data_IF_998708258058
#
_entry.id   IF_998708258058
#
_cell.length_a   1.000
_cell.length_b   1.000
_cell.length_c   1.000
_cell.angle_alpha   90.00
_cell.angle_beta   90.00
_cell.angle_gamma   90.00
#
_symmetry.space_group_name_H-M   'P 1'
#
loop_
_entity.id
_entity.type
_entity.pdbx_description
1 polymer ?
#
# COMPACT_ATOMS: atom_id res chain seq x y z
N UNK A 1 30.85 -13.16 -0.60
CA UNK A 1 29.55 -12.69 -1.42
C UNK A 1 28.73 -11.57 -0.68
N UNK A 2 28.88 -10.59 -1.06
CA UNK A 2 27.46 -9.58 -0.21
C UNK A 2 26.05 -10.13 -0.47
N UNK A 3 25.05 -10.35 0.16
CA UNK A 3 23.91 -10.86 -0.45
C UNK A 3 23.40 -9.57 -0.37
N UNK A 4 22.39 -9.06 -1.04
CA UNK A 4 21.80 -8.11 -1.67
C UNK A 4 20.19 -8.95 -1.82
N UNK A 5 19.38 -8.46 -1.27
CA UNK A 5 18.37 -8.18 -1.43
C UNK A 5 17.53 -7.79 -1.46
N UNK A 6 16.50 -7.79 -2.96
CA UNK A 6 16.20 -6.52 -3.41
C UNK A 6 14.22 -7.04 -3.79
N UNK A 7 13.44 -6.32 -3.49
CA UNK A 7 11.83 -6.00 -3.59
C UNK A 7 11.35 -4.62 -4.23
N UNK A 8 10.48 -5.12 -5.27
CA UNK A 8 9.73 -3.83 -5.35
C UNK A 8 8.41 -3.91 -5.28
N UNK A 9 8.10 -2.79 -5.39
CA UNK A 9 6.01 -3.06 -5.10
C UNK A 9 5.66 -2.10 -5.93
N UNK A 10 4.40 -2.36 -6.77
CA UNK A 10 3.64 -1.70 -8.18
C UNK A 10 2.94 -0.24 -7.63
N UNK A 11 2.62 0.81 -7.79
CA UNK A 11 2.18 1.80 -7.48
C UNK A 11 0.59 1.28 -8.43
N UNK A 12 -0.41 1.87 -7.88
CA UNK A 12 -1.81 1.98 -8.40
C UNK A 12 -2.23 3.14 -8.58
N UNK A 13 -3.35 3.29 -10.01
CA UNK A 13 -4.31 4.12 -10.20
C UNK A 13 -5.73 3.08 -9.83
N UNK A 14 -6.80 3.84 -9.03
CA UNK A 14 -8.13 3.52 -9.14
C UNK A 14 -8.82 3.94 -10.07
N UNK A 15 -9.86 3.20 -10.69
CA UNK A 15 -10.53 3.70 -11.90
C UNK A 15 -12.07 4.01 -11.53
N UNK A 16 -12.40 3.38 -10.12
CA UNK A 16 -14.04 3.83 -10.00
C UNK A 16 -14.00 3.01 -8.61
N UNK A 17 -14.75 3.18 -8.06
CA UNK A 17 -14.88 2.99 -6.04
C UNK A 17 -14.54 2.95 -5.35
N UNK A 18 -12.99 4.04 -5.22
CA UNK A 18 -12.19 4.62 -4.75
C UNK A 18 -13.65 5.34 -3.19
N UNK A 19 -12.95 5.21 -1.75
CA UNK A 19 -13.18 5.03 -0.65
C UNK A 19 -14.67 4.01 0.04
N UNK A 20 -14.71 3.32 -0.98
CA UNK A 20 -15.77 2.30 -0.66
C UNK A 20 -15.39 1.13 -0.02
N UNK A 21 -13.72 0.88 -0.15
CA UNK A 21 -12.78 0.06 0.75
C UNK A 21 -12.51 0.72 2.18
N UNK A 22 -13.46 1.80 2.81
CA UNK A 22 -13.24 2.16 3.97
C UNK A 22 -14.45 1.55 4.94
N UNK A 23 -13.92 1.72 6.09
CA UNK A 23 -14.73 1.35 7.04
C UNK A 23 -15.69 2.62 7.67
N UNK A 24 -16.54 2.62 7.67
CA UNK A 24 -17.67 1.67 8.45
C UNK A 24 -18.37 0.67 7.07
N UNK A 25 -18.23 1.56 6.10
CA UNK A 25 -18.99 1.54 4.71
C UNK A 25 -18.23 0.03 4.18
N UNK A 26 -17.46 -0.51 3.75
CA UNK A 26 -17.15 -1.45 3.07
C UNK A 26 -17.65 -2.82 4.22
N UNK A 27 -17.51 -2.74 5.66
CA UNK A 27 -18.66 -3.71 6.36
C UNK A 27 -19.86 -3.78 6.26
N UNK A 28 -20.99 -3.03 6.13
CA UNK A 28 -21.99 -2.88 6.12
C UNK A 28 -22.74 -3.00 4.77
N UNK A 29 -22.04 -2.22 3.33
CA UNK A 29 -22.68 -2.23 2.53
C UNK A 29 -21.71 -2.88 1.37
N UNK A 30 -20.63 -3.25 1.93
CA UNK A 30 -19.53 -4.10 0.90
C UNK A 30 -19.04 -3.04 0.45
N UNK A 31 -17.37 -2.92 -0.13
CA UNK A 31 -16.42 -2.25 -1.27
C UNK A 31 -16.73 -2.73 -2.47
N UNK A 32 -16.47 -2.03 -3.37
CA UNK A 32 -16.19 -2.38 -4.75
C UNK A 32 -14.95 -1.27 -5.24
N UNK A 33 -14.32 -1.90 -5.88
CA UNK A 33 -13.30 -0.87 -6.64
C UNK A 33 -12.66 -1.55 -7.80
N UNK A 34 -12.55 -0.84 -8.80
CA UNK A 34 -12.05 -1.63 -9.68
C UNK A 34 -10.08 -0.46 -10.53
N UNK A 35 -8.98 -0.73 -10.23
CA UNK A 35 -8.20 -0.91 -10.62
C UNK A 35 -7.26 -1.42 -11.40
N UNK A 36 -5.91 -0.78 -11.45
CA UNK A 36 -4.49 -1.63 -12.31
C UNK A 36 -3.46 -0.63 -11.41
N UNK A 37 -2.34 -2.01 -11.27
CA UNK A 37 -0.87 -1.59 -11.01
C UNK A 37 -0.40 -0.53 -12.36
N UNK A 38 0.62 0.44 -11.83
CA UNK A 38 1.19 0.97 -12.78
C UNK A 38 3.09 0.42 -13.22
N UNK A 39 3.44 1.14 -13.77
CA UNK A 39 5.01 1.06 -14.53
C UNK A 39 5.77 1.95 -13.07
N UNK A 40 5.45 2.45 -12.39
CA UNK A 40 5.88 3.06 -11.35
C UNK A 40 5.84 2.27 -9.93
N UNK A 41 6.97 2.04 -9.28
CA UNK A 41 7.49 1.26 -7.97
C UNK A 41 7.83 1.73 -6.39
N UNK A 42 7.71 1.48 -5.78
CA UNK A 42 8.47 1.26 -4.57
C UNK A 42 9.02 0.07 -4.41
N UNK A 43 10.87 0.42 -4.39
CA UNK A 43 11.99 -0.23 -4.25
C UNK A 43 12.17 -0.03 -3.05
N UNK A 44 12.86 -1.57 -2.02
CA UNK A 44 13.27 -1.87 -1.21
C UNK A 44 14.64 -2.86 -1.35
N UNK A 45 15.98 -2.33 -0.89
CA UNK A 45 17.25 -3.10 -0.69
C UNK A 45 17.46 -3.09 0.60
N UNK A 46 17.94 -4.62 1.13
CA UNK A 46 18.63 -4.79 2.30
C UNK A 46 19.84 -5.74 2.08
N UNK A 47 20.69 -5.04 2.50
CA UNK A 47 22.04 -5.42 2.94
C UNK A 47 22.32 -6.09 4.12
N UNK A 48 22.96 -7.06 4.29
CA UNK A 48 22.86 -7.62 5.66
C UNK A 48 23.90 -7.07 6.41
N UNK A 49 24.24 -6.74 7.66
CA UNK A 49 25.55 -6.40 8.57
C UNK A 49 25.60 -7.23 9.39
N UNK A 50 26.97 -7.45 9.93
CA UNK A 50 27.39 -8.50 11.11
C UNK A 50 27.53 -7.73 12.47
N UNK A 51 26.61 -6.63 12.52
CA UNK A 51 26.52 -5.81 13.47
C UNK A 51 25.40 -5.45 14.22
N UNK A 52 25.25 -4.83 15.34
CA UNK A 52 23.59 -4.89 15.55
C UNK A 52 22.71 -3.49 15.27
N UNK A 53 23.46 -3.19 13.89
CA UNK A 53 23.27 -2.00 13.59
C UNK A 53 22.25 -1.96 12.22
N UNK A 54 20.68 -1.23 12.57
CA UNK A 54 19.86 -1.10 11.05
C UNK A 54 20.48 0.53 10.54
N UNK A 55 20.44 0.43 9.79
CA UNK A 55 20.92 1.87 9.24
C UNK A 55 19.72 2.05 7.69
N UNK A 56 18.68 3.11 7.78
CA UNK A 56 17.68 3.18 6.65
C UNK A 56 18.14 4.28 6.15
N UNK A 57 18.06 3.98 4.57
CA UNK A 57 18.28 5.45 3.88
C UNK A 57 17.11 5.95 3.02
N UNK A 58 16.49 6.46 3.55
CA UNK A 58 14.97 7.15 2.79
C UNK A 58 15.58 7.97 1.47
N UNK A 59 15.50 7.56 0.09
CA UNK A 59 15.71 8.67 -0.74
C UNK A 59 14.81 10.00 -1.30
N UNK A 60 13.22 9.18 -0.74
CA UNK A 60 12.25 10.14 -0.59
C UNK A 60 12.29 11.34 0.25
N UNK A 61 12.81 10.43 1.17
CA UNK A 61 12.61 11.89 2.59
C UNK A 61 14.21 12.34 2.73
N UNK A 62 14.89 12.06 1.87
CA UNK A 62 16.29 13.24 2.26
C UNK A 62 16.87 12.55 3.67
N UNK A 63 16.43 11.32 4.03
CA UNK A 63 17.07 11.37 5.34
C UNK A 63 17.40 9.46 5.90
N UNK A 64 18.28 9.65 6.76
CA UNK A 64 18.84 8.62 7.43
C UNK A 64 18.54 8.50 8.63
N UNK A 65 18.32 7.12 9.17
CA UNK A 65 17.91 6.89 10.46
C UNK A 65 18.40 5.36 11.03
N UNK A 66 19.03 5.62 12.44
CA UNK A 66 20.04 4.60 12.95
C UNK A 66 18.59 3.51 13.92
N UNK A 67 18.64 2.63 13.63
CA UNK A 67 18.35 1.36 15.18
C UNK A 67 19.11 0.46 15.34
N UNK A 68 18.94 0.12 17.13
CA UNK A 68 19.46 -1.06 17.83
C UNK A 68 18.96 -2.12 17.44
N UNK A 69 19.18 -3.69 16.90
CA UNK A 69 18.45 -4.68 17.33
C UNK A 69 18.04 -5.13 18.53
N UNK A 70 19.04 -4.49 19.57
CA UNK A 70 18.97 -4.86 20.59
C UNK A 70 17.88 -3.85 21.55
N UNK A 71 17.84 -2.92 21.24
CA UNK A 71 16.88 -1.77 21.88
C UNK A 71 14.91 -2.06 21.16
N UNK A 72 14.22 -1.49 22.16
CA UNK A 72 12.89 -0.94 21.51
C UNK A 72 13.02 -0.13 20.71
N UNK A 73 12.25 -1.01 19.07
CA UNK A 73 11.82 0.10 18.32
C UNK A 73 10.50 1.39 18.88
N UNK A 74 11.21 2.17 18.76
CA UNK A 74 10.29 3.73 19.04
C UNK A 74 9.48 4.28 17.87
N UNK A 75 8.51 4.71 18.04
CA UNK A 75 8.15 5.68 17.06
C UNK A 75 8.06 6.89 17.38
N UNK A 76 8.95 7.93 16.43
CA UNK A 76 9.50 8.82 16.58
C UNK A 76 8.90 10.09 15.72
N UNK A 77 7.80 9.64 14.63
CA UNK A 77 7.72 10.20 13.48
C UNK A 77 8.67 10.82 12.47
N UNK A 78 10.06 10.01 12.40
CA UNK A 78 10.26 10.16 11.28
C UNK A 78 10.34 8.92 10.35
N UNK A 79 10.57 7.54 10.52
CA UNK A 79 10.37 6.77 9.36
C UNK A 79 9.86 5.44 10.05
N UNK A 80 8.41 5.67 10.87
CA UNK A 80 7.20 4.96 11.92
C UNK A 80 6.72 3.81 11.13
N UNK A 81 6.99 3.81 9.49
CA UNK A 81 6.53 3.06 8.71
C UNK A 81 7.95 1.79 8.57
N UNK A 82 8.61 2.41 8.81
CA UNK A 82 10.12 1.30 8.78
C UNK A 82 10.11 0.44 10.09
N UNK A 83 10.25 1.29 11.22
CA UNK A 83 9.95 0.96 12.73
C UNK A 83 8.57 -0.04 12.55
N UNK A 84 7.83 0.26 12.51
CA UNK A 84 6.66 -0.69 12.38
C UNK A 84 6.96 -1.84 11.31
N UNK A 85 7.09 -1.79 10.10
CA UNK A 85 7.83 -3.06 9.32
C UNK A 85 9.04 -4.34 9.78
N UNK A 86 9.89 -3.57 10.63
CA UNK A 86 10.94 -3.68 11.59
C UNK A 86 10.47 -4.81 12.56
N UNK A 87 9.66 -4.03 13.86
CA UNK A 87 8.89 -4.76 14.35
C UNK A 87 8.24 -5.79 14.15
N UNK A 88 7.51 -5.52 13.42
CA UNK A 88 5.90 -6.74 12.10
C UNK A 88 6.52 -8.10 12.10
N UNK A 89 7.72 -7.83 11.61
CA UNK A 89 8.90 -8.96 10.84
C UNK A 89 9.91 -9.33 12.32
N UNK A 90 9.60 -9.38 13.38
CA UNK A 90 10.62 -9.15 14.19
C UNK A 90 12.41 -9.05 13.34
N UNK A 91 12.55 -8.51 13.19
CA UNK A 91 14.04 -8.12 12.59
C UNK A 91 15.28 -8.23 13.60
N UNK A 92 15.87 -9.19 14.27
CA UNK A 92 16.99 -9.35 15.03
C UNK A 92 18.66 -8.91 14.28
N UNK A 93 18.55 -8.56 13.10
CA UNK A 93 20.22 -8.59 12.66
C UNK A 93 20.23 -7.21 12.14
N UNK A 94 21.69 -6.90 12.09
CA UNK A 94 22.04 -5.44 11.83
C UNK A 94 21.61 -6.12 10.24
N UNK A 95 21.15 -4.92 9.69
CA UNK A 95 21.05 -4.44 7.95
C UNK A 95 21.19 -2.67 7.38
N UNK A 96 21.36 -2.48 6.48
CA UNK A 96 21.39 -1.47 5.81
C UNK A 96 19.78 -1.60 4.67
N UNK A 97 18.99 -0.72 5.25
CA UNK A 97 17.58 -1.04 4.01
C UNK A 97 17.84 0.71 3.11
N UNK A 98 17.76 1.06 1.86
CA UNK A 98 17.69 1.52 1.31
C UNK A 98 15.87 1.45 0.51
N UNK A 99 15.07 2.85 0.51
CA UNK A 99 14.17 3.16 0.11
C UNK A 99 13.65 3.97 -0.83
N UNK A 100 13.50 4.04 -2.06
CA UNK A 100 12.80 4.63 -3.14
C UNK A 100 11.76 4.71 -3.17
N UNK A 101 10.52 5.44 -3.50
CA UNK A 101 9.68 5.21 -4.45
C UNK A 101 9.92 6.23 -6.23
N UNK A 102 8.61 5.81 -7.05
CA UNK A 102 8.87 6.32 -8.29
C UNK A 102 8.03 7.96 -8.35
N UNK A 103 7.27 8.11 -7.14
CA UNK A 103 6.10 9.01 -6.66
C UNK A 103 6.25 9.36 -5.61
N UNK A 104 6.37 10.74 -5.29
CA UNK A 104 6.51 11.41 -4.11
C UNK A 104 5.29 11.13 -3.11
N UNK A 105 5.25 10.80 -1.91
CA UNK A 105 4.61 11.06 -0.96
C UNK A 105 3.44 12.03 -1.11
N UNK A 106 2.31 11.41 -0.75
CA UNK A 106 0.89 11.87 -1.23
C UNK A 106 -0.18 12.18 -2.48
N UNK A 107 1.05 11.38 -3.63
CA UNK A 107 0.77 11.57 -4.85
C UNK A 107 -0.56 11.12 -5.02
N UNK A 108 -1.34 10.51 -4.42
CA UNK A 108 -2.77 9.24 -4.84
C UNK A 108 -2.24 8.54 -4.97
N UNK A 109 -1.24 7.84 -5.31
CA UNK A 109 -1.39 6.71 -5.97
C UNK A 109 -0.68 5.22 -5.06
N UNK A 110 -0.98 5.57 -4.03
CA UNK A 110 -0.58 4.48 -3.00
C UNK A 110 0.80 4.20 -2.33
N UNK A 111 1.25 5.25 -2.40
CA UNK A 111 2.97 5.08 -2.10
C UNK A 111 3.16 4.74 -0.78
N UNK A 112 2.61 5.10 0.27
CA UNK A 112 2.83 4.71 1.99
C UNK A 112 2.73 2.92 1.66
N UNK A 113 1.54 2.62 1.38
CA UNK A 113 1.39 0.97 1.65
C UNK A 113 1.85 0.39 0.30
N UNK A 114 2.23 0.63 -0.49
CA UNK A 114 3.65 0.04 -1.46
C UNK A 114 4.58 -0.21 -1.07
N UNK A 115 5.30 1.05 -0.53
CA UNK A 115 6.49 1.16 0.46
C UNK A 115 6.62 -0.34 1.19
N UNK A 116 5.08 0.19 2.20
CA UNK A 116 5.19 -1.15 3.29
C UNK A 116 5.47 -2.71 2.16
N UNK A 117 4.45 -2.49 1.40
CA UNK A 117 4.28 -3.89 0.64
C UNK A 117 5.85 -4.24 0.17
N UNK A 118 6.67 -3.43 -0.07
CA UNK A 118 8.22 -3.73 -0.32
C UNK A 118 8.90 -3.90 0.58
N UNK A 119 8.94 -3.15 1.99
CA UNK A 119 9.58 -3.48 2.94
C UNK A 119 9.31 -4.79 3.35
N UNK A 120 8.12 -5.19 3.76
CA UNK A 120 7.43 -6.69 4.37
C UNK A 120 7.92 -7.66 3.60
N UNK A 121 8.15 -7.69 1.51
CA UNK A 121 8.53 -8.54 0.93
C UNK A 121 10.28 -8.70 1.11
N UNK A 122 10.98 -8.00 1.19
CA UNK A 122 12.16 -7.36 1.38
C UNK A 122 12.75 -8.23 2.43
N UNK A 123 12.14 -7.78 3.49
CA UNK A 123 12.21 -8.86 5.13
C UNK A 123 12.01 -10.53 5.06
N UNK A 124 11.05 -10.83 4.53
CA UNK A 124 9.90 -11.88 4.40
C UNK A 124 11.19 -13.11 3.59
N UNK A 125 11.62 -12.11 2.55
CA UNK A 125 13.14 -12.87 1.67
C UNK A 125 13.99 -12.80 2.73
N UNK A 126 14.57 -11.94 2.96
CA UNK A 126 15.66 -12.11 3.98
C UNK A 126 15.73 -13.52 5.11
N UNK A 127 14.40 -13.04 5.81
CA UNK A 127 14.16 -13.82 6.97
C UNK A 127 13.87 -15.88 6.00
N UNK A 128 13.70 -15.91 4.55
CA UNK A 128 13.11 -17.06 4.36
C UNK A 128 12.01 -17.31 4.39
N UNK A 129 10.92 -16.79 4.35
CA UNK A 129 9.30 -16.70 4.00
C UNK A 129 8.73 -16.19 3.49
N UNK A 130 8.06 -17.73 2.70
CA UNK A 130 7.14 -17.27 1.93
C UNK A 130 6.11 -16.46 2.04
N UNK A 131 5.69 -15.51 1.32
CA UNK A 131 4.35 -14.59 1.67
C UNK A 131 3.79 -14.73 0.62
N UNK A 132 2.69 -15.33 0.25
CA UNK A 132 1.53 -15.22 -0.86
C UNK A 132 0.92 -13.98 -0.81
N UNK A 133 -0.29 -13.78 -1.84
CA UNK A 133 -1.08 -12.55 -2.08
C UNK A 133 -1.68 -12.33 -0.74
N UNK A 134 -2.25 -12.69 -0.03
CA UNK A 134 -3.23 -12.79 1.02
C UNK A 134 -2.44 -12.47 2.23
N UNK A 135 -1.38 -13.79 2.41
CA UNK A 135 -0.72 -13.21 3.51
C UNK A 135 0.49 -12.25 3.48
N UNK A 136 0.84 -11.53 2.54
CA UNK A 136 1.16 -10.17 2.51
C UNK A 136 0.26 -9.05 2.62
N UNK A 137 -1.21 -8.94 1.87
CA UNK A 137 -1.72 -7.84 1.83
C UNK A 137 -2.48 -7.46 3.11
N UNK A 138 -2.53 -8.63 4.18
CA UNK A 138 -3.22 -8.17 5.54
C UNK A 138 -2.70 -8.24 6.37
N UNK A 139 -1.03 -8.50 6.27
CA UNK A 139 -0.24 -8.07 7.31
C UNK A 139 0.37 -6.43 7.08
N UNK A 140 0.34 -6.32 5.70
CA UNK A 140 0.86 -5.18 5.31
C UNK A 140 -0.81 -3.94 5.36
N UNK A 141 -1.90 -4.69 5.44
CA UNK A 141 -2.68 -3.72 6.19
C UNK A 141 -2.61 -3.45 7.56
N UNK A 142 -2.85 -4.39 8.02
CA UNK A 142 -2.03 -4.67 10.35
C UNK A 142 -1.80 -3.63 10.35
N UNK A 143 -0.18 -3.85 9.67
CA UNK A 143 1.04 -2.48 10.19
C UNK A 143 0.40 -1.27 9.86
N UNK A 144 -0.28 -1.24 9.09
CA UNK A 144 -0.02 0.40 8.78
C UNK A 144 -1.29 0.88 9.16
N UNK A 145 -2.33 0.38 9.28
CA UNK A 145 -3.80 0.68 9.47
C UNK A 145 -3.79 0.71 10.96
N UNK A 146 -3.81 -0.31 11.53
CA UNK A 146 -3.90 -1.00 12.74
C UNK A 146 -2.55 -0.69 13.52
N UNK A 147 -1.80 -0.40 13.61
CA UNK A 147 -0.38 -0.60 14.53
C UNK A 147 -0.32 1.06 14.50
N UNK A 148 -0.14 1.43 13.53
CA UNK A 148 0.52 2.69 13.21
C UNK A 148 -0.79 3.90 13.03
N UNK A 149 -1.95 3.19 13.00
CA UNK A 149 -3.28 3.69 12.98
C UNK A 149 -3.36 5.05 12.07
N UNK A 150 -3.02 4.96 10.90
CA UNK A 150 -3.00 5.66 9.59
C UNK A 150 -4.17 5.46 8.53
N UNK A 151 -5.29 6.66 8.78
CA UNK A 151 -6.65 6.46 8.36
C UNK A 151 -6.45 5.96 7.21
N UNK A 152 -7.16 5.10 6.06
CA UNK A 152 -7.08 4.53 4.97
C UNK A 152 -8.28 3.67 5.00
N UNK A 153 -8.24 3.36 3.26
CA UNK A 153 -8.80 2.26 3.25
C UNK A 153 -8.09 0.66 2.97
N UNK A 154 -8.69 -0.13 2.20
CA UNK A 154 -7.83 -1.52 2.18
C UNK A 154 -7.40 -1.91 0.93
N UNK A 155 -7.27 -1.08 -0.64
CA UNK A 155 -7.47 -1.20 -1.46
C UNK A 155 -5.70 -1.10 -1.93
N UNK A 156 -4.87 0.02 -1.08
CA UNK A 156 -3.69 -0.06 -1.47
C UNK A 156 -2.60 -1.48 -0.96
N UNK A 157 -2.54 -1.83 0.00
CA UNK A 157 -1.77 -3.09 -0.06
C UNK A 157 -2.78 -4.13 -0.88
N UNK A 158 -3.79 -4.61 -0.71
CA UNK A 158 -4.07 -5.37 -1.60
C UNK A 158 -3.64 -4.96 -3.74
N UNK A 159 -4.06 -4.31 -4.05
CA UNK A 159 -3.82 -3.75 -5.34
C UNK A 159 -2.08 -3.48 -5.30
N UNK A 160 -0.97 -3.22 -4.57
CA UNK A 160 0.64 -3.44 -4.67
C UNK A 160 1.09 -5.16 -4.64
N UNK A 161 0.20 -5.98 -3.64
CA UNK A 161 0.49 -7.29 -3.79
C UNK A 161 0.29 -8.14 -4.86
N UNK A 162 -0.88 -7.80 -5.25
CA UNK A 162 -1.60 -9.04 -6.62
C UNK A 162 -1.06 -8.00 -7.69
N UNK A 163 -0.66 -6.78 -7.95
CA UNK A 163 -0.86 -6.62 -9.09
C UNK A 163 -1.74 -6.73 -10.31
N UNK A 164 -1.07 -6.14 -11.41
CA UNK A 164 -2.42 -6.10 -12.71
C UNK A 164 -3.79 -5.11 -12.45
N UNK A 165 -4.04 -5.42 -13.63
CA UNK A 165 -6.18 -4.93 -13.70
C UNK A 165 -7.11 -6.52 -12.74
N UNK A 166 -7.33 -5.64 -11.50
CA UNK A 166 -8.37 -6.11 -10.66
C UNK A 166 -9.45 -5.28 -10.13
N UNK A 167 -10.13 -6.28 -10.16
CA UNK A 167 -11.96 -5.59 -9.58
C UNK A 167 -11.70 -6.47 -7.64
N UNK A 168 -11.84 -5.87 -7.05
CA UNK A 168 -11.40 -5.95 -5.58
C UNK A 168 -12.63 -5.63 -4.81
N UNK A 169 -13.21 -6.47 -4.33
CA UNK A 169 -14.57 -6.68 -3.56
C UNK A 169 -13.89 -6.59 -1.68
N UNK A 170 -14.45 -5.87 -0.71
CA UNK A 170 -14.17 -6.23 0.34
C UNK A 170 -15.33 -5.53 1.22
N UNK A 171 -15.31 -6.81 1.76
CA UNK A 171 -16.31 -6.73 3.19
C UNK A 171 -15.90 -6.89 4.74
N UNK A 172 -15.11 -5.97 5.09
CA UNK A 172 -14.49 -5.59 6.28
C UNK A 172 -12.72 -6.25 6.24
N UNK A 173 -12.90 -6.69 7.55
CA UNK A 173 -11.09 -7.28 7.64
C UNK A 173 -11.40 -8.84 7.41
N UNK A 174 -10.28 -9.30 6.65
CA UNK A 174 -10.65 -10.57 6.61
C UNK A 174 -11.55 -11.20 5.59
N UNK A 175 -11.64 -10.10 4.75
CA UNK A 175 -13.03 -10.60 3.49
C UNK A 175 -12.81 -9.87 2.89
N UNK A 176 -11.57 -9.99 1.78
CA UNK A 176 -11.22 -9.82 0.76
C UNK A 176 -11.06 -10.23 -0.37
N UNK A 177 -11.75 -9.79 -1.20
CA UNK A 177 -11.70 -10.52 -2.45
C UNK A 177 -11.31 -10.37 -3.72
N UNK A 178 -9.99 -10.30 -4.50
CA UNK A 178 -9.22 -9.65 -5.25
C UNK A 178 -9.63 -11.13 -6.68
N UNK A 179 -10.00 -10.60 -7.89
CA UNK A 179 -10.70 -10.87 -8.34
C UNK A 179 -9.87 -10.14 -10.24
N UNK A 180 -8.77 -11.11 -10.06
CA UNK A 180 -7.79 -10.39 -11.41
C UNK A 180 -8.95 -10.50 -12.94
N UNK A 181 -8.80 -9.28 -13.77
CA UNK A 181 -9.84 -9.21 -14.83
C UNK A 181 -8.98 -9.53 -15.78
N UNK A 182 -9.51 -10.33 -16.45
CA UNK A 182 -9.00 -11.59 -18.47
C UNK A 182 -9.22 -10.47 -19.49
N UNK A 183 -8.19 -8.98 -19.24
CA UNK A 183 -8.45 -8.18 -20.19
C UNK A 183 -7.71 -8.65 -21.47
N UNK A 184 -7.86 -8.42 -22.52
CA UNK A 184 -6.81 -8.70 -24.14
C UNK A 184 -5.62 -8.03 -23.55
N UNK A 185 -4.51 -8.10 -23.86
CA UNK A 185 -3.37 -7.21 -24.03
C UNK A 185 -3.39 -6.40 -25.35
N UNK A 186 -3.91 -6.74 -26.58
CA UNK A 186 -3.93 -5.72 -27.13
C UNK A 186 -4.77 -4.03 -26.49
N UNK A 187 -6.00 -4.94 -26.19
CA UNK A 187 -7.09 -3.57 -25.07
C UNK A 187 -6.31 -2.67 -23.75
N UNK A 188 -5.03 -3.36 -23.03
CA UNK A 188 -4.21 -2.71 -22.29
C UNK A 188 -3.56 -2.00 -22.62
N UNK A 189 -2.73 -2.57 -24.03
CA UNK A 189 -2.11 -1.57 -24.53
C UNK A 189 -2.59 -0.13 -25.32
N UNK A 190 -3.58 -0.32 -25.89
CA UNK A 190 -4.46 0.73 -26.48
C UNK A 190 -4.66 1.57 -24.91
N UNK A 191 -5.76 1.35 -24.20
CA UNK A 191 -5.52 2.30 -22.54
C UNK A 191 -4.10 2.66 -22.51
N UNK A 192 -3.46 1.53 -22.38
CA UNK A 192 -1.70 2.46 -21.64
C UNK A 192 -1.33 3.39 -22.46
N UNK A 193 -1.64 3.28 -23.85
CA UNK A 193 -1.37 4.20 -24.82
C UNK A 193 -1.97 5.90 -25.05
N UNK A 194 -3.43 5.57 -24.79
CA UNK A 194 -4.37 6.69 -24.28
C UNK A 194 -4.34 7.41 -22.94
N UNK A 195 -3.42 6.83 -22.05
CA UNK A 195 -3.30 7.15 -20.50
C UNK A 195 -2.13 7.81 -20.53
N UNK A 196 -2.68 9.11 -19.70
CA UNK A 196 -2.12 10.30 -19.11
C UNK A 196 -1.60 10.58 -17.90
N UNK A 197 -0.85 10.33 -17.27
CA UNK A 197 -0.28 10.64 -15.35
C UNK A 197 -0.32 11.93 -15.23
N UNK A 198 -1.08 12.82 -15.08
CA UNK A 198 -0.50 14.02 -14.87
C UNK A 198 -0.36 14.57 -13.22
N UNK A 199 0.86 14.75 -12.36
CA UNK A 199 1.05 15.21 -11.40
C UNK A 199 0.62 16.36 -11.17
N UNK A 200 -0.08 17.09 -10.50
CA UNK A 200 -0.96 18.27 -9.96
C UNK A 200 -0.04 19.67 -9.45
N UNK A 201 0.96 18.56 -8.28
CA UNK A 201 1.64 19.51 -7.93
C UNK A 201 1.43 19.65 -6.20
N UNK A 202 0.07 18.89 -6.26
CA UNK A 202 -0.37 19.09 -5.04
C UNK A 202 -0.46 17.77 -3.75
N UNK A 203 0.40 17.91 -2.95
CA UNK A 203 -0.25 17.09 -1.78
C UNK A 203 -1.06 16.62 -1.11
N UNK A 204 -1.89 15.86 -1.32
CA UNK A 204 -2.98 15.43 -1.12
C UNK A 204 -2.91 14.38 0.43
N UNK A 205 -2.78 14.81 1.71
CA UNK A 205 -2.80 13.95 2.69
C UNK A 205 -4.46 13.04 3.10
N UNK A 206 -4.30 11.80 2.19
CA UNK A 206 -5.33 11.05 2.21
C UNK A 206 -6.07 10.95 3.84
N UNK A 207 -5.43 10.77 4.65
CA UNK A 207 -6.06 10.42 5.22
C UNK A 207 -6.78 11.28 6.26
N UNK A 208 -6.61 12.67 5.80
CA UNK A 208 -7.46 13.65 5.96
C UNK A 208 -8.91 13.37 5.18
N UNK A 209 -8.77 13.09 3.93
CA UNK A 209 -10.16 13.29 3.15
C UNK A 209 -10.86 11.60 3.99
N UNK A 210 -10.03 10.46 3.92
CA UNK A 210 -10.75 9.70 4.59
C UNK A 210 -11.23 9.80 6.04
N UNK A 211 -10.65 11.05 7.02
CA UNK A 211 -11.52 11.14 8.63
C UNK A 211 -12.57 11.71 7.36
N UNK A 212 -12.46 12.61 7.09
CA UNK A 212 -13.73 13.42 6.47
C UNK A 212 -14.77 12.50 6.27
N UNK A 213 -14.90 11.76 5.29
CA UNK A 213 -15.63 10.46 4.68
C UNK A 213 -16.18 9.88 5.85
N UNK A 214 -15.44 9.34 7.08
CA UNK A 214 -15.91 8.72 8.24
C UNK A 214 -16.23 9.37 8.77
N UNK A 215 -16.58 11.05 9.16
CA UNK A 215 -16.72 11.68 10.14
C UNK A 215 -18.22 11.81 9.46
N UNK A 216 -18.60 11.76 8.19
CA UNK A 216 -19.77 12.61 6.95
C UNK A 216 -20.57 10.84 6.85
N UNK A 217 -20.37 9.81 7.24
CA UNK A 217 -20.86 8.71 6.59
C UNK A 217 -22.03 8.68 7.52
N UNK A 218 -22.89 8.85 8.38
CA UNK A 218 -24.07 9.41 8.53
C UNK A 218 -24.79 10.25 8.02
N UNK A 219 -24.47 10.97 7.13
CA UNK A 219 -25.26 11.53 6.46
C UNK A 219 -25.86 10.96 5.01
N UNK A 220 -26.75 11.37 4.90
CA UNK A 220 -27.92 10.43 3.90
C UNK A 220 -27.00 10.92 2.51
N UNK A 221 -27.31 11.80 2.16
CA UNK A 221 -26.24 12.59 1.06
C UNK A 221 -24.81 11.68 0.66
N UNK A 222 -24.34 12.19 2.00
CA UNK A 222 -22.91 11.08 1.66
C UNK A 222 -22.91 9.83 1.60
N UNK A 223 -23.92 9.50 2.49
CA UNK A 223 -23.69 7.88 2.76
C UNK A 223 -24.72 7.08 0.94
N UNK A 224 -25.79 7.88 0.21
CA UNK A 224 -26.25 7.71 -1.06
C UNK A 224 -25.06 8.32 -1.91
N UNK A 225 -23.86 8.80 -1.54
CA UNK A 225 -23.13 9.30 -2.75
C UNK A 225 -22.14 8.04 -2.83
N UNK A 226 -21.62 7.32 -2.11
CA UNK A 226 -20.94 6.25 -1.47
C UNK A 226 -21.55 4.90 -2.18
N UNK A 227 -22.91 4.65 -2.24
CA UNK A 227 -23.52 3.84 -2.77
C UNK A 227 -23.59 4.23 -4.49
N UNK A 228 -23.81 5.11 -4.62
CA UNK A 228 -23.43 5.27 -6.20
C UNK A 228 -21.81 5.28 -6.75
N UNK A 229 -20.98 5.35 -6.00
CA UNK A 229 -19.60 5.18 -6.33
C UNK A 229 -19.22 4.04 -6.45
N UNK A 230 -19.97 3.03 -5.49
CA UNK A 230 -20.02 1.81 -5.96
C UNK A 230 -20.53 0.43 -6.94
N UNK A 231 -21.68 1.43 -7.10
CA UNK A 231 -22.61 1.09 -8.36
C UNK A 231 -22.09 1.19 -9.61
N UNK A 232 -21.19 2.56 -9.59
CA UNK A 232 -20.31 2.97 -10.85
C UNK A 232 -18.96 1.95 -10.83
N UNK A 233 -18.19 1.64 -9.87
CA UNK A 233 -17.00 0.51 -9.87
C UNK A 233 -17.83 -0.60 -10.14
N UNK A 234 -18.69 -1.52 -10.26
CA UNK A 234 -20.07 -2.78 -10.85
C UNK A 234 -19.86 -2.31 -12.17
N UNK A 235 -20.57 -1.23 -12.77
CA UNK A 235 -20.99 -1.35 -13.76
C UNK A 235 -19.70 -0.90 -14.78
N UNK A 236 -18.31 -0.50 -14.32
CA UNK A 236 -17.36 -0.55 -14.87
C UNK A 236 -16.60 -1.77 -15.00
N UNK A 237 -17.03 -3.11 -14.48
CA UNK A 237 -16.34 -3.72 -14.20
C UNK A 237 -17.12 -5.02 -15.68
N UNK A 238 -18.32 -5.21 -15.92
CA UNK A 238 -19.16 -4.98 -16.97
C UNK A 238 -19.26 -4.79 -17.89
#
# INVERSE_FOLDING_TARGET
RFMVIRAKAPLRVSFGGGGTDVEPFCVEQGGAIIGSTINKYAYCSIIPREDDQIVVHSLDFDMTVKYNTKENYVYDGKLDLVTAALKAMDIKKGCEVYLQCDAPPGSGLGTSSTVMVALLSAMAKWKGIELDGYAMADPAYGVERLDLGIAGGYQDQYASTFGGFNFIEFHGRNNVIVNPLRIKKDIIHELQYNLLLCYTGNIHVSANIIKDQVSNYKKQDAFDAMCEVKALANAMKD
#
